data_IF_975750029934
#
_entry.id   IF_975750029934
#
_cell.length_a   1.000
_cell.length_b   1.000
_cell.length_c   1.000
_cell.angle_alpha   90.00
_cell.angle_beta   90.00
_cell.angle_gamma   90.00
#
_symmetry.space_group_name_H-M   'P 1'
#
loop_
_entity.id
_entity.type
_entity.pdbx_description
1 polymer ?
#
# COMPACT_ATOMS: atom_id res chain seq x y z
N UNK A 1 -16.35 3.47 -21.33
CA UNK A 1 -16.33 4.60 -20.41
C UNK A 1 -16.99 4.23 -18.78
N UNK A 2 -17.76 3.29 -18.95
CA UNK A 2 -18.60 2.45 -17.74
C UNK A 2 -17.99 1.11 -17.38
N UNK A 3 -16.99 0.39 -18.01
CA UNK A 3 -16.43 -0.30 -16.91
C UNK A 3 -14.74 0.12 -16.15
N UNK A 4 -13.92 1.13 -16.84
CA UNK A 4 -13.27 1.92 -15.87
C UNK A 4 -14.41 2.38 -14.69
N UNK A 5 -14.66 3.29 -14.93
CA UNK A 5 -15.98 3.70 -13.80
C UNK A 5 -16.10 2.81 -12.38
N UNK A 6 -17.10 1.78 -12.97
CA UNK A 6 -17.32 0.67 -12.30
C UNK A 6 -15.51 0.19 -11.36
N UNK A 7 -14.75 -0.47 -12.09
CA UNK A 7 -13.80 -1.15 -11.69
C UNK A 7 -12.81 0.36 -10.47
N UNK A 8 -13.03 1.17 -10.62
CA UNK A 8 -13.02 2.41 -9.57
C UNK A 8 -13.72 2.79 -8.46
N UNK A 9 -14.92 2.99 -8.90
CA UNK A 9 -15.80 2.42 -8.08
C UNK A 9 -15.49 1.52 -6.91
N UNK A 10 -15.35 -0.17 -7.43
CA UNK A 10 -15.13 -0.88 -6.53
C UNK A 10 -13.72 -0.92 -5.62
N UNK A 11 -12.97 -0.75 -6.42
CA UNK A 11 -11.52 -0.38 -6.00
C UNK A 11 -11.60 0.58 -4.73
N UNK A 12 -11.74 1.59 -4.96
CA UNK A 12 -12.28 3.01 -4.16
C UNK A 12 -13.29 2.16 -2.76
N UNK A 13 -14.57 1.90 -2.92
CA UNK A 13 -15.08 0.85 -2.22
C UNK A 13 -14.54 -0.45 -1.25
N UNK A 14 -13.23 -0.54 -2.35
CA UNK A 14 -12.54 -1.80 -0.92
C UNK A 14 -11.48 -1.09 -0.17
N UNK A 15 -11.26 0.12 -0.54
CA UNK A 15 -10.19 0.80 -0.10
C UNK A 15 -10.78 1.52 0.78
N UNK A 16 -11.84 2.21 1.19
CA UNK A 16 -12.84 3.06 1.76
C UNK A 16 -12.62 2.05 2.96
N UNK A 17 -13.27 0.71 2.67
CA UNK A 17 -13.62 -0.17 4.03
C UNK A 17 -12.68 -0.80 4.62
N UNK A 18 -11.32 0.00 4.53
CA UNK A 18 -9.80 -1.16 5.06
C UNK A 18 -8.86 0.03 5.71
N UNK A 19 -9.13 1.16 5.29
CA UNK A 19 -8.40 2.32 6.01
C UNK A 19 -8.92 3.70 6.72
N UNK A 20 -9.80 2.56 7.59
CA UNK A 20 -10.59 3.71 8.93
C UNK A 20 -9.97 3.72 10.17
N UNK A 21 -8.86 4.27 10.21
CA UNK A 21 -8.00 4.68 11.25
C UNK A 21 -8.01 5.96 12.06
N UNK A 22 -7.81 6.96 11.12
CA UNK A 22 -7.80 8.22 11.31
C UNK A 22 -9.34 8.99 10.62
N UNK A 23 -10.12 10.57 11.15
CA UNK A 23 -10.61 11.09 10.31
C UNK A 23 -9.27 11.90 9.24
N UNK A 24 -8.99 11.58 8.08
CA UNK A 24 -7.95 12.31 8.14
C UNK A 24 -8.68 13.18 7.20
N UNK A 25 -9.40 13.34 6.46
CA UNK A 25 -10.39 14.40 5.68
C UNK A 25 -10.68 15.58 6.71
N UNK A 26 -11.09 15.21 8.24
CA UNK A 26 -10.93 16.32 8.47
C UNK A 26 -10.06 17.19 9.22
N UNK A 27 -8.92 16.63 9.35
CA UNK A 27 -7.46 17.02 9.39
C UNK A 27 -6.98 17.90 8.00
N UNK A 28 -7.42 16.95 7.15
CA UNK A 28 -6.55 17.60 5.80
C UNK A 28 -7.41 19.20 5.36
N UNK A 29 -8.97 18.80 5.97
CA UNK A 29 -10.01 20.38 5.95
C UNK A 29 -9.67 21.49 6.70
N UNK A 30 -8.61 21.12 8.47
CA UNK A 30 -7.83 21.85 8.78
C UNK A 30 -6.51 22.66 8.69
N UNK A 31 -5.90 22.29 7.66
CA UNK A 31 -4.92 22.44 6.63
C UNK A 31 -3.82 21.71 7.59
N UNK A 32 -3.74 20.41 8.24
CA UNK A 32 -2.54 19.53 8.46
C UNK A 32 -1.46 19.29 7.96
N UNK A 33 -0.41 19.78 7.75
CA UNK A 33 0.44 19.33 6.79
C UNK A 33 0.86 17.88 6.94
N UNK A 34 1.17 17.34 8.07
CA UNK A 34 1.21 16.10 8.60
C UNK A 34 0.50 15.21 8.35
N UNK A 35 -0.66 15.14 8.32
CA UNK A 35 -1.92 14.46 7.73
C UNK A 35 -1.95 14.40 6.25
N UNK A 36 -1.58 15.30 5.87
CA UNK A 36 -1.49 15.58 4.02
C UNK A 36 0.02 14.83 3.39
N UNK A 37 0.78 14.31 4.18
CA UNK A 37 2.42 14.04 3.92
C UNK A 37 1.51 12.66 4.14
N UNK A 38 1.03 12.25 5.07
CA UNK A 38 1.00 10.91 5.75
C UNK A 38 0.23 10.50 4.33
N UNK A 39 -1.07 10.90 4.76
CA UNK A 39 -1.90 10.18 3.41
C UNK A 39 -1.19 10.22 2.30
N UNK A 40 -0.54 11.49 1.45
CA UNK A 40 0.22 10.91 0.28
C UNK A 40 1.17 9.78 0.62
N UNK A 41 1.87 9.37 1.34
CA UNK A 41 2.78 8.26 1.60
C UNK A 41 1.94 6.81 1.23
N UNK A 42 0.85 7.20 2.40
CA UNK A 42 -0.03 5.78 2.01
C UNK A 42 -0.55 5.19 0.12
N UNK A 43 -0.79 6.98 -0.44
CA UNK A 43 -1.55 6.81 -1.66
C UNK A 43 -0.41 6.15 -2.74
N UNK A 44 0.63 6.93 -2.62
CA UNK A 44 1.96 6.43 -3.50
C UNK A 44 1.99 4.63 -3.12
N UNK A 45 2.16 4.28 -1.92
CA UNK A 45 2.34 3.12 -1.55
C UNK A 45 1.29 2.05 -1.98
N UNK A 46 0.30 2.48 -2.01
CA UNK A 46 -1.03 1.57 -2.62
C UNK A 46 -0.78 1.42 -3.80
N UNK A 47 -0.74 2.69 -4.74
CA UNK A 47 -0.77 3.23 -5.72
C UNK A 47 0.58 2.21 -6.69
N UNK A 48 1.59 2.22 -5.99
CA UNK A 48 2.42 1.11 -6.51
C UNK A 48 2.49 -0.15 -6.30
N UNK A 49 2.00 -0.78 -5.07
CA UNK A 49 1.26 -1.85 -4.99
C UNK A 49 0.29 -2.65 -6.23
N UNK A 50 -1.00 -1.40 -6.18
CA UNK A 50 -2.16 -2.06 -6.84
C UNK A 50 -1.23 -1.72 -8.36
N UNK A 51 -0.49 -1.11 -8.87
CA UNK A 51 -0.49 -0.44 -10.19
C UNK A 51 0.43 -1.87 -10.95
N UNK A 52 1.73 -2.49 -9.89
CA UNK A 52 2.18 -3.41 -10.34
C UNK A 52 1.16 -4.75 -10.36
N UNK A 53 0.05 -4.73 -9.55
CA UNK A 53 -0.94 -5.83 -9.68
C UNK A 53 -1.89 -5.76 -10.90
N UNK A 54 -2.47 -4.70 -11.36
CA UNK A 54 -3.19 -4.34 -12.44
C UNK A 54 -2.50 -4.47 -13.84
N UNK A 55 -1.21 -3.87 -13.45
CA UNK A 55 0.07 -4.44 -14.77
C UNK A 55 -0.37 -6.04 -14.93
N UNK A 56 -0.22 -6.86 -14.19
CA UNK A 56 -0.06 -8.13 -14.23
C UNK A 56 -1.43 -8.64 -15.16
N UNK A 57 -2.75 -8.25 -14.99
CA UNK A 57 -3.88 -8.58 -15.60
C UNK A 57 -3.67 -7.83 -16.93
N UNK A 58 -3.75 -6.78 -17.14
CA UNK A 58 -3.77 -6.06 -18.56
C UNK A 58 -2.32 -6.40 -19.28
N UNK A 59 -1.41 -7.26 -19.19
CA UNK A 59 -0.61 -8.14 -20.13
C UNK A 59 -1.22 -9.38 -20.71
N UNK A 60 -2.29 -9.76 -19.77
CA UNK A 60 -3.57 -10.69 -20.32
C UNK A 60 -4.39 -10.44 -21.98
N UNK A 61 -4.55 -9.22 -21.45
CA UNK A 61 -5.39 -8.59 -22.52
C UNK A 61 -4.80 -7.68 -23.67
N UNK A 62 -3.76 -8.92 -24.31
CA UNK A 62 -3.25 -8.26 -25.49
C UNK A 62 -3.93 -8.26 -26.79
N UNK A 63 -3.87 -6.75 -27.41
CA UNK A 63 -4.72 -7.30 -28.69
C UNK A 63 -4.46 -8.16 -29.83
N UNK A 64 -5.44 -9.33 -30.16
CA UNK A 64 -5.23 -10.64 -30.77
C UNK A 64 -4.84 -11.89 -30.43
N UNK A 65 -4.81 -11.89 -29.22
CA UNK A 65 -4.95 -13.14 -28.47
C UNK A 65 -5.47 -13.37 -26.92
N UNK A 66 -6.35 -13.64 -26.68
CA UNK A 66 -6.43 -13.85 -25.44
C UNK A 66 -5.88 -14.94 -24.50
N UNK A 67 -4.81 -14.23 -23.81
CA UNK A 67 -3.85 -15.49 -22.77
C UNK A 67 -5.04 -15.55 -21.64
N UNK A 68 -5.72 -16.51 -21.71
CA UNK A 68 -6.46 -17.43 -20.16
C UNK A 68 -5.25 -17.68 -19.39
N UNK A 69 -3.93 -18.23 -19.53
CA UNK A 69 -2.79 -18.42 -18.55
C UNK A 69 -2.18 -16.94 -17.89
N UNK A 70 -2.55 -15.65 -18.25
CA UNK A 70 -1.95 -14.54 -18.22
C UNK A 70 -3.00 -13.97 -17.47
N UNK A 71 -4.30 -13.99 -17.65
CA UNK A 71 -5.50 -13.77 -16.91
C UNK A 71 -5.70 -14.56 -15.61
N UNK A 72 -5.78 -15.49 -15.87
CA UNK A 72 -5.26 -16.18 -14.02
C UNK A 72 -4.24 -15.56 -13.18
N UNK A 73 -3.09 -15.66 -13.84
CA UNK A 73 -1.75 -15.05 -13.48
C UNK A 73 -2.08 -13.54 -12.47
N UNK A 74 -2.62 -12.74 -13.63
CA UNK A 74 -3.07 -11.56 -12.99
C UNK A 74 -3.97 -11.64 -12.29
N UNK A 75 -5.44 -12.36 -12.22
CA UNK A 75 -6.24 -12.09 -11.33
C UNK A 75 -5.50 -12.82 -9.87
N UNK A 76 -5.03 -14.23 -9.73
CA UNK A 76 -4.39 -14.55 -8.80
C UNK A 76 -3.72 -13.32 -8.33
N UNK A 77 -2.93 -12.66 -8.69
CA UNK A 77 -2.14 -11.67 -8.54
C UNK A 77 -3.08 -10.13 -7.83
N UNK A 78 -4.17 -10.41 -8.57
CA UNK A 78 -4.76 -8.84 -7.92
C UNK A 78 -5.71 -9.59 -6.57
N UNK A 79 -5.71 -11.12 -6.84
CA UNK A 79 -6.25 -11.60 -5.20
C UNK A 79 -5.00 -11.49 -4.00
N UNK A 80 -3.81 -11.56 -4.43
CA UNK A 80 -2.54 -11.38 -3.54
C UNK A 80 -2.46 -9.60 -3.33
N UNK A 81 -2.50 -8.74 -4.12
CA UNK A 81 -2.15 -7.68 -3.94
C UNK A 81 -2.97 -6.37 -3.24
N UNK A 82 -4.25 -7.11 -3.53
CA UNK A 82 -5.02 -5.83 -2.71
C UNK A 82 -4.85 -6.19 -1.00
N UNK A 83 -5.09 -7.13 -0.55
CA UNK A 83 -5.05 -7.59 0.67
C UNK A 83 -3.19 -7.60 1.20
N UNK A 84 -2.15 -7.69 0.09
CA UNK A 84 -1.03 -6.99 0.30
C UNK A 84 -0.82 -5.48 0.88
N UNK A 85 -1.64 -4.80 -0.14
CA UNK A 85 -1.73 -3.47 0.38
C UNK A 85 -2.14 -2.68 1.62
N UNK A 86 -3.01 -3.87 2.07
CA UNK A 86 -3.54 -3.49 3.06
C UNK A 86 -2.96 -3.94 4.76
N UNK A 87 -1.99 -5.02 4.10
CA UNK A 87 -1.19 -5.25 5.10
C UNK A 87 0.03 -4.66 5.24
N UNK A 88 0.53 -3.74 4.47
CA UNK A 88 1.49 -3.01 4.01
C UNK A 88 1.19 -1.54 5.27
N UNK A 89 -0.27 -1.11 4.71
CA UNK A 89 -0.75 -0.15 5.52
C UNK A 89 -0.70 -0.41 7.47
N UNK A 90 -0.98 -1.33 7.42
CA UNK A 90 -1.25 -1.68 9.15
C UNK A 90 0.12 -2.35 9.56
N UNK A 91 1.15 -2.94 8.98
CA UNK A 91 2.01 -3.00 9.07
C UNK A 91 3.38 -2.47 9.23
N UNK A 92 3.43 -1.36 8.40
CA UNK A 92 4.12 0.26 8.53
C UNK A 92 3.89 0.60 9.89
N UNK A 93 2.89 1.17 10.30
CA UNK A 93 2.61 2.03 11.42
C UNK A 93 3.41 1.06 12.48
N UNK A 94 3.08 0.14 12.59
CA UNK A 94 3.49 -1.14 13.73
C UNK A 94 5.03 -1.10 13.21
N UNK A 95 5.84 -1.30 12.37
CA UNK A 95 7.22 -0.50 12.07
C UNK A 95 7.90 0.27 12.88
N UNK A 96 7.26 1.70 12.19
CA UNK A 96 7.51 2.39 12.73
C UNK A 96 7.71 3.22 14.51
N UNK A 97 6.83 2.74 14.92
CA UNK A 97 6.09 2.47 16.12
C UNK A 97 7.29 1.95 16.84
N UNK A 98 7.30 0.70 16.71
CA UNK A 98 8.29 0.04 17.21
C UNK A 98 9.81 0.30 17.73
N UNK A 99 10.39 0.90 15.87
CA UNK A 99 11.28 1.55 15.56
C UNK A 99 12.05 2.54 16.22
N UNK A 100 10.89 3.11 16.37
CA UNK A 100 11.13 4.93 17.20
C UNK A 100 11.14 4.49 18.93
N UNK A 101 10.31 3.99 19.13
CA UNK A 101 10.15 2.87 20.41
C UNK A 101 11.87 2.72 21.16
N UNK A 102 12.43 1.68 19.99
CA UNK A 102 13.74 1.26 20.02
C UNK A 102 15.02 2.05 19.88
N UNK A 103 14.22 3.11 19.18
CA UNK A 103 15.52 4.33 18.66
C UNK A 103 15.58 5.26 20.09
N UNK A 104 14.51 5.78 20.65
CA UNK A 104 14.28 6.14 21.90
C UNK A 104 14.68 5.86 23.61
N UNK A 105 14.87 4.52 23.23
CA UNK A 105 15.22 3.57 24.58
C UNK A 105 16.85 4.00 24.35
N UNK A 106 17.59 3.53 23.30
CA UNK A 106 18.84 3.82 23.80
C UNK A 106 19.13 4.90 24.01
N UNK A 107 18.59 6.64 23.42
CA UNK A 107 19.31 7.24 24.01
C UNK A 107 18.96 7.79 25.61
N UNK A 108 20.24 7.90 26.46
CA UNK A 108 20.07 7.74 28.00
C UNK A 108 19.88 9.46 28.10
N UNK A 109 18.63 9.29 29.05
CA UNK A 109 18.10 10.18 29.77
C UNK A 109 16.77 10.69 29.06
N UNK A 110 16.20 9.90 27.83
CA UNK A 110 14.65 9.65 27.27
C UNK A 110 14.12 9.22 27.92
N UNK A 111 12.92 9.39 28.49
CA UNK A 111 11.86 8.84 29.05
C UNK A 111 10.91 8.40 27.59
N UNK A 112 10.99 7.19 27.37
CA UNK A 112 10.02 6.61 26.43
C UNK A 112 8.75 6.64 26.86
N UNK A 113 7.94 7.84 26.57
CA UNK A 113 6.77 8.25 26.97
C UNK A 113 5.96 7.74 25.71
N UNK A 114 4.75 7.70 25.92
CA UNK A 114 3.59 6.40 24.72
C UNK A 114 3.52 7.28 23.60
N UNK A 115 4.35 6.81 22.70
CA UNK A 115 4.34 7.68 21.38
C UNK A 115 3.06 7.52 20.51
N UNK A 116 2.24 8.10 20.58
CA UNK A 116 1.06 7.98 19.75
C UNK A 116 1.13 8.63 18.09
N UNK A 117 1.34 7.79 17.25
CA UNK A 117 1.53 7.94 16.18
C UNK A 117 0.46 9.14 15.50
N UNK A 118 -1.38 8.72 16.13
CA UNK A 118 -2.12 9.10 15.90
C UNK A 118 -2.19 10.40 16.09
N UNK A 119 -2.03 11.16 17.05
CA UNK A 119 -1.90 11.86 18.40
C UNK A 119 -0.66 13.43 18.01
N UNK A 120 0.72 12.11 17.17
CA UNK A 120 1.52 12.98 16.98
C UNK A 120 1.28 13.82 15.77
N UNK A 121 0.53 13.04 14.61
CA UNK A 121 -0.26 13.61 13.09
C UNK A 121 -1.15 14.74 13.59
N UNK A 122 -2.00 14.66 14.46
CA UNK A 122 -3.37 15.51 14.97
C UNK A 122 -2.87 16.78 15.33
N UNK A 123 -1.56 16.66 16.04
CA UNK A 123 -0.99 17.59 16.65
C UNK A 123 -0.08 18.65 15.14
N UNK A 124 0.25 17.97 14.03
CA UNK A 124 0.88 18.62 13.09
C UNK A 124 1.97 18.05 12.64
N UNK A 125 2.55 17.30 13.40
CA UNK A 125 3.98 16.86 13.40
C UNK A 125 4.26 16.34 12.09
N UNK A 126 4.77 17.27 11.45
CA UNK A 126 5.32 16.85 10.18
C UNK A 126 6.58 15.55 10.08
N UNK A 127 7.34 15.48 10.98
CA UNK A 127 9.02 15.14 11.72
C UNK A 127 8.41 13.39 11.04
N UNK A 128 7.32 13.13 12.01
CA UNK A 128 6.34 11.86 12.05
C UNK A 128 6.21 11.39 11.13
N UNK A 129 5.16 12.99 10.28
CA UNK A 129 4.74 11.88 8.78
C UNK A 129 5.64 12.07 7.51
N UNK A 130 6.73 12.41 7.77
CA UNK A 130 7.94 12.38 6.76
C UNK A 130 8.29 11.01 7.21
N UNK A 131 8.71 10.25 8.57
CA UNK A 131 9.31 9.44 8.52
C UNK A 131 8.30 8.15 8.19
N UNK A 132 7.16 8.53 8.09
CA UNK A 132 6.07 7.59 8.19
C UNK A 132 5.81 7.35 6.57
N UNK A 133 5.95 8.32 5.84
CA UNK A 133 6.25 8.50 4.43
C UNK A 133 7.29 7.77 3.39
N UNK A 134 8.69 7.94 3.88
CA UNK A 134 9.81 7.16 3.90
C UNK A 134 9.17 6.04 4.32
N UNK A 135 8.68 5.39 4.90
CA UNK A 135 8.82 3.66 5.13
C UNK A 135 7.49 3.27 4.50
N UNK A 136 6.23 3.93 3.79
CA UNK A 136 5.77 3.37 3.15
C UNK A 136 6.32 3.56 1.75
N UNK A 137 6.93 4.66 1.40
CA UNK A 137 7.76 3.99 0.21
C UNK A 137 8.70 3.31 -0.40
N UNK A 138 9.95 2.71 0.73
CA UNK A 138 10.09 1.77 0.91
C UNK A 138 9.73 0.46 0.89
N UNK A 139 8.80 0.45 2.13
CA UNK A 139 7.98 -1.39 2.14
C UNK A 139 7.23 -0.91 0.38
N UNK A 140 6.21 -0.26 0.25
CA UNK A 140 6.06 0.04 -1.26
C UNK A 140 6.92 -0.79 -2.66
N UNK A 141 8.26 -0.13 -2.74
CA UNK A 141 9.05 -0.47 -3.47
C UNK A 141 9.65 -2.11 -3.04
N UNK A 142 10.37 -2.41 -1.79
CA UNK A 142 10.28 -4.01 -1.82
C UNK A 142 9.02 -4.46 -2.73
N UNK A 143 7.85 -4.37 -1.86
CA UNK A 143 6.71 -5.03 -2.65
C UNK A 143 6.06 -5.40 -3.65
N UNK A 144 6.22 -4.16 -4.32
CA UNK A 144 6.55 -4.04 -5.96
C UNK A 144 7.29 -4.99 -6.97
N UNK A 145 8.58 -5.24 -6.11
CA UNK A 145 10.05 -6.21 -6.63
C UNK A 145 9.02 -7.44 -6.28
N UNK A 146 8.82 -7.92 -5.05
CA UNK A 146 8.26 -9.06 -4.55
C UNK A 146 7.46 -9.50 -5.34
N UNK A 147 6.00 -9.12 -5.49
CA UNK A 147 5.07 -9.05 -6.65
C UNK A 147 5.62 -9.52 -7.88
N UNK A 148 6.42 -8.46 -8.88
CA UNK A 148 6.84 -9.09 -10.03
C UNK A 148 7.77 -10.30 -9.82
N UNK A 149 8.76 -10.66 -8.86
CA UNK A 149 9.33 -11.66 -9.03
C UNK A 149 8.30 -13.34 -8.78
N UNK A 150 7.21 -13.05 -8.29
CA UNK A 150 6.20 -14.55 -8.08
C UNK A 150 5.40 -14.27 -9.30
N UNK A 151 5.13 -12.79 -10.16
CA UNK A 151 4.62 -13.24 -11.43
C UNK A 151 4.93 -13.73 -12.27
N UNK A 152 6.30 -14.13 -12.89
CA UNK A 152 6.71 -14.82 -13.31
C UNK A 152 6.49 -16.75 -13.53
N UNK A 153 7.37 -16.96 -12.48
CA UNK A 153 6.94 -18.37 -11.99
C UNK A 153 5.72 -18.99 -12.61
N UNK A 154 4.88 -18.40 -11.29
CA UNK A 154 2.85 -18.08 -11.56
C UNK A 154 2.52 -18.44 -13.07
N UNK A 155 3.25 -17.56 -13.93
CA UNK A 155 2.21 -17.59 -14.99
C UNK A 155 2.97 -18.53 -15.69
N UNK A 156 4.41 -19.01 -15.45
CA UNK A 156 5.01 -20.13 -16.72
C UNK A 156 4.59 -21.77 -16.11
N UNK A 157 4.21 -21.30 -14.71
CA UNK A 157 3.65 -23.17 -13.99
C UNK A 157 1.99 -23.03 -14.59
N UNK A 158 1.58 -21.81 -14.71
CA UNK A 158 0.30 -22.01 -15.21
C UNK A 158 -0.06 -22.48 -16.59
N UNK A 159 1.37 -21.77 -18.03
CA UNK A 159 1.33 -22.03 -18.79
C UNK A 159 1.56 -23.98 -19.17
N UNK A 160 2.53 -24.07 -18.52
CA UNK A 160 2.69 -25.54 -18.72
C UNK A 160 1.91 -26.61 -17.95
N UNK A 161 0.47 -26.38 -17.21
CA UNK A 161 -0.38 -26.92 -17.10
C UNK A 161 -1.60 -26.93 -17.81
N UNK A 162 -1.86 -25.86 -18.54
CA UNK A 162 -2.79 -25.78 -19.97
C UNK A 162 -2.61 -25.70 -21.50
N UNK A 163 -1.25 -25.90 -21.54
CA UNK A 163 -0.56 -26.21 -22.69
C UNK A 163 -0.27 -27.86 -22.77
#
# INVERSE_FOLDING_TARGET
MSLAHFSITVAINILNRYTKEINEFEELRKKNLAVGVYVAGILIAVGNVVGQAVSGVSKAVVPGAFNVAALIGGLIQLFIGLPLAIVVITWAQSRVYSWMVRAASKVPGVEVEKFNIQDELKNGNLAVAIVLFGTFLAISLVISQGVAFLSEPIASAIRAFIG
#
